data_IF_789131711876
#
_entry.id   IF_789131711876
#
_cell.length_a   1.000
_cell.length_b   1.000
_cell.length_c   1.000
_cell.angle_alpha   90.00
_cell.angle_beta   90.00
_cell.angle_gamma   90.00
#
_symmetry.space_group_name_H-M   'P 1'
#
loop_
_entity.id
_entity.type
_entity.pdbx_description
1 polymer ?
#
# COMPACT_ATOMS: atom_id res chain seq x y z
N UNK A 1 -25.71 2.99 19.03
CA UNK A 1 -24.67 1.55 18.53
C UNK A 1 -23.83 1.97 16.86
N UNK A 2 -22.86 1.72 16.96
CA UNK A 2 -22.36 2.03 15.75
C UNK A 2 -22.47 0.92 14.41
N UNK A 3 -22.87 2.01 13.47
CA UNK A 3 -22.87 0.45 12.01
C UNK A 3 -22.10 0.12 11.35
N UNK A 4 -20.48 0.17 12.01
CA UNK A 4 -19.34 -0.15 11.44
C UNK A 4 -19.43 -1.05 11.48
N UNK A 5 -19.03 -1.93 10.82
CA UNK A 5 -18.65 -3.53 10.13
C UNK A 5 -17.64 -4.36 9.42
N UNK A 6 -16.57 -2.80 9.21
CA UNK A 6 -15.56 -3.27 8.38
C UNK A 6 -14.06 -2.07 9.12
N UNK A 7 -13.18 -2.18 9.04
CA UNK A 7 -12.21 -1.26 9.23
C UNK A 7 -11.61 -1.89 8.10
N UNK A 8 -10.83 -0.94 7.31
CA UNK A 8 -9.75 -0.61 7.11
C UNK A 8 -8.93 0.30 6.75
N UNK A 9 -7.28 0.11 7.16
CA UNK A 9 -6.23 1.10 8.16
C UNK A 9 -5.28 0.91 7.67
N UNK A 10 -4.49 2.57 7.12
CA UNK A 10 -3.16 2.33 6.38
C UNK A 10 -2.42 1.78 7.63
N UNK A 11 -0.87 1.90 7.34
CA UNK A 11 -0.03 1.39 8.41
C UNK A 11 1.22 2.32 8.83
N UNK A 12 1.88 2.97 7.44
CA UNK A 12 3.21 3.88 7.64
C UNK A 12 2.65 5.33 8.75
N UNK A 13 2.73 5.76 9.54
CA UNK A 13 2.50 6.50 10.11
C UNK A 13 1.10 6.43 10.49
N UNK A 14 0.16 5.32 10.71
CA UNK A 14 -1.10 5.35 11.07
C UNK A 14 -1.55 4.28 12.71
N UNK A 15 -0.96 2.60 11.99
CA UNK A 15 -0.97 1.79 13.24
C UNK A 15 0.65 1.82 13.44
N UNK A 16 1.58 2.27 12.99
CA UNK A 16 2.61 1.92 13.67
C UNK A 16 3.14 3.49 14.27
N UNK A 17 3.93 3.58 15.19
CA UNK A 17 4.56 4.70 15.84
C UNK A 17 5.41 5.51 15.54
N UNK A 18 6.13 6.68 15.89
CA UNK A 18 7.35 7.23 15.17
C UNK A 18 8.58 6.63 14.83
N UNK A 19 8.64 5.71 16.22
CA UNK A 19 9.90 4.45 16.29
C UNK A 19 9.55 3.15 15.57
N UNK A 20 8.32 3.31 14.70
CA UNK A 20 7.83 2.08 13.70
C UNK A 20 7.77 0.75 14.31
N UNK A 21 6.74 0.96 15.60
CA UNK A 21 6.51 -0.30 16.27
C UNK A 21 4.57 -0.21 15.95
N UNK A 22 4.31 -1.49 16.37
CA UNK A 22 2.50 -1.39 16.01
C UNK A 22 2.27 -1.37 17.95
N UNK A 23 1.16 -0.47 17.05
CA UNK A 23 0.62 0.66 18.51
C UNK A 23 0.17 -0.82 19.98
N UNK A 24 0.22 -0.48 20.96
CA UNK A 24 0.36 -1.11 22.46
C UNK A 24 -1.59 -1.28 22.48
N UNK A 25 -2.02 -0.50 22.28
CA UNK A 25 -3.18 -0.21 22.56
C UNK A 25 -4.38 -0.92 21.44
N UNK A 26 -3.79 -0.87 20.26
CA UNK A 26 -4.00 -1.62 18.91
C UNK A 26 -4.14 -3.02 19.21
N UNK A 27 -2.86 -3.37 19.47
CA UNK A 27 -2.92 -4.86 19.85
C UNK A 27 -4.42 -5.23 20.93
N UNK A 28 -4.06 -4.64 21.95
CA UNK A 28 -5.53 -5.02 23.10
C UNK A 28 -6.84 -5.21 22.72
N UNK A 29 -7.16 -4.14 21.72
CA UNK A 29 -8.35 -3.65 20.89
C UNK A 29 -8.65 -4.79 19.95
N UNK A 30 -8.08 -5.81 19.41
CA UNK A 30 -8.12 -6.04 18.38
C UNK A 30 -9.07 -7.79 18.71
N UNK A 31 -8.73 -8.41 19.79
CA UNK A 31 -9.45 -9.44 20.27
C UNK A 31 -11.10 -8.50 20.31
N UNK A 32 -11.46 -7.32 20.51
CA UNK A 32 -12.43 -6.75 20.77
C UNK A 32 -13.54 -6.98 19.31
N UNK A 33 -12.32 -6.65 18.61
CA UNK A 33 -13.28 -6.26 17.07
C UNK A 33 -13.36 -8.22 16.89
N UNK A 34 -12.65 -9.25 17.19
CA UNK A 34 -12.78 -10.66 16.39
C UNK A 34 -13.73 -10.58 17.09
N UNK A 35 -13.96 -10.70 18.38
CA UNK A 35 -15.54 -10.85 19.45
C UNK A 35 -16.23 -10.77 18.41
N UNK A 36 -16.98 -9.06 18.35
CA UNK A 36 -17.64 -8.20 17.37
C UNK A 36 -17.73 -8.92 16.28
N UNK A 37 -17.15 -9.70 15.66
CA UNK A 37 -17.02 -9.88 13.86
C UNK A 37 -16.88 -8.61 13.02
N UNK A 38 -16.29 -8.12 13.70
CA UNK A 38 -16.28 -6.99 12.84
C UNK A 38 -14.02 -7.26 12.14
N UNK A 39 -14.19 -7.10 10.77
CA UNK A 39 -12.50 -7.69 10.16
C UNK A 39 -12.07 -6.14 10.39
N UNK A 40 -10.88 -6.13 10.29
CA UNK A 40 -9.54 -5.26 10.14
C UNK A 40 -8.44 -5.53 9.40
N UNK A 41 -8.60 -4.27 8.15
CA UNK A 41 -7.64 -4.94 6.75
C UNK A 41 -6.72 -3.74 7.01
N UNK A 42 -5.46 -4.48 6.72
CA UNK A 42 -5.04 -3.51 6.26
C UNK A 42 -4.37 -2.70 4.85
N UNK A 43 -4.17 -2.04 4.97
CA UNK A 43 -4.24 -1.36 3.36
C UNK A 43 -2.40 -0.40 2.92
N UNK A 44 -1.48 -0.63 2.46
CA UNK A 44 -0.55 -0.52 2.33
C UNK A 44 0.25 -0.08 0.88
N UNK A 45 1.36 0.98 0.75
CA UNK A 45 2.59 0.19 -0.67
C UNK A 45 3.20 -0.90 0.11
N UNK A 46 3.31 -1.07 0.85
CA UNK A 46 4.14 -2.05 1.40
C UNK A 46 4.38 -3.92 0.34
N UNK A 47 4.63 -4.31 0.29
CA UNK A 47 5.02 -6.09 -0.13
C UNK A 47 3.99 -6.99 0.79
N UNK A 48 3.79 -8.11 0.47
CA UNK A 48 3.19 -8.94 1.41
C UNK A 48 4.00 -9.38 2.68
N UNK A 49 5.50 -9.37 2.24
CA UNK A 49 6.53 -9.56 3.47
C UNK A 49 6.70 -8.69 4.43
N UNK A 50 6.67 -7.41 3.94
CA UNK A 50 6.47 -6.41 4.60
C UNK A 50 5.31 -6.03 5.42
N UNK A 51 4.15 -6.41 5.28
CA UNK A 51 2.75 -6.53 6.27
C UNK A 51 2.43 -8.08 6.48
N UNK A 52 3.15 -8.98 6.44
CA UNK A 52 2.73 -9.99 7.47
C UNK A 52 3.27 -9.98 8.70
N UNK A 53 4.64 -9.31 9.00
CA UNK A 53 4.63 -9.12 10.76
C UNK A 53 3.94 -8.81 11.39
N UNK A 54 3.47 -7.31 10.62
CA UNK A 54 2.70 -6.41 11.38
C UNK A 54 0.70 -7.20 11.53
N UNK A 55 0.45 -7.62 10.47
CA UNK A 55 -0.38 -8.49 10.52
C UNK A 55 -0.47 -9.72 11.22
N UNK A 56 0.88 -10.33 11.72
CA UNK A 56 0.69 -11.30 12.58
C UNK A 56 0.71 -10.91 14.42
N UNK A 57 0.95 -9.95 14.27
CA UNK A 57 1.28 -8.91 15.47
C UNK A 57 0.14 -8.17 16.06
N UNK A 58 -0.75 -8.23 15.36
CA UNK A 58 -2.37 -7.71 15.23
C UNK A 58 -3.20 -8.91 15.41
N UNK A 59 -2.82 -10.07 15.74
CA UNK A 59 -3.27 -11.30 15.16
C UNK A 59 -4.40 -11.56 14.18
N UNK A 60 -4.17 -11.08 12.93
CA UNK A 60 -4.93 -10.69 11.80
C UNK A 60 -4.47 -12.33 10.83
N UNK A 61 -5.11 -13.18 11.65
CA UNK A 61 -4.45 -14.48 10.47
C UNK A 61 -5.30 -15.15 9.40
N UNK A 62 -6.59 -14.19 9.42
CA UNK A 62 -7.67 -14.63 8.12
C UNK A 62 -8.23 -13.17 7.70
N UNK A 63 -7.58 -12.48 8.27
CA UNK A 63 -7.98 -11.09 7.59
C UNK A 63 -7.55 -11.10 6.11
N UNK A 64 -7.85 -10.44 4.96
CA UNK A 64 -7.32 -9.71 3.98
C UNK A 64 -5.99 -8.79 4.41
N UNK A 65 -5.07 -8.58 3.25
CA UNK A 65 -4.26 -7.39 3.28
C UNK A 65 -3.86 -6.70 1.85
N UNK A 66 -4.27 -5.82 2.05
CA UNK A 66 -4.12 -5.15 1.02
C UNK A 66 -2.86 -4.73 0.74
N UNK A 67 -1.99 -5.24 -0.22
CA UNK A 67 -0.51 -4.64 -0.49
C UNK A 67 -0.41 -3.98 -1.56
N UNK A 68 0.32 -2.99 -2.13
CA UNK A 68 1.11 -2.70 -3.27
C UNK A 68 -0.22 -1.35 -3.58
N UNK A 69 -0.37 -0.71 -2.40
CA UNK A 69 -2.07 0.36 -2.59
C UNK A 69 -3.32 -0.78 -3.16
N UNK A 70 -3.61 -1.68 -3.13
CA UNK A 70 -4.62 -2.53 -3.33
C UNK A 70 -3.89 -3.41 -4.78
N UNK A 71 -2.84 -3.06 -5.03
CA UNK A 71 -2.60 -4.28 -6.30
C UNK A 71 -2.82 -5.92 -6.17
N UNK A 72 -2.27 -5.96 -4.52
CA UNK A 72 -2.57 -7.45 -4.48
C UNK A 72 -3.12 -7.18 -2.96
N UNK A 73 -4.30 -8.00 -2.98
CA UNK A 73 -4.46 -8.41 -1.88
C UNK A 73 -5.21 -9.65 -1.25
N UNK A 74 -4.58 -10.36 -0.41
CA UNK A 74 -4.25 -11.60 0.43
C UNK A 74 -5.14 -12.41 1.38
N UNK A 75 -5.86 -12.86 1.21
CA UNK A 75 -6.14 -13.95 2.99
C UNK A 75 -5.57 -15.29 2.90
N UNK A 76 -4.41 -15.06 3.71
CA UNK A 76 -3.64 -15.81 3.95
C UNK A 76 -2.09 -16.14 3.14
N UNK A 77 -2.18 -17.36 2.40
CA UNK A 77 -1.83 -17.13 1.35
C UNK A 77 -2.52 -16.96 -0.32
N UNK A 78 -4.10 -16.92 -0.16
CA UNK A 78 -4.74 -17.20 -0.85
C UNK A 78 -5.37 -15.57 -1.44
N UNK A 79 -4.27 -15.53 -2.94
CA UNK A 79 -5.23 -14.34 -3.90
C UNK A 79 -6.48 -13.76 -3.54
N UNK A 80 -7.34 -12.71 -3.20
CA UNK A 80 -8.30 -12.70 -3.42
C UNK A 80 -8.48 -11.75 -4.28
N UNK A 81 -8.09 -10.60 -4.69
CA UNK A 81 -7.98 -9.74 -5.61
C UNK A 81 -6.47 -9.21 -6.54
N UNK A 82 -6.42 -9.02 -7.77
CA UNK A 82 -4.93 -8.51 -8.49
C UNK A 82 -5.16 -7.81 -9.40
N UNK A 83 -4.71 -6.53 -9.15
CA UNK A 83 -4.49 -5.68 -10.78
C UNK A 83 -2.79 -5.50 -10.72
N UNK A 84 -2.43 -6.75 -12.05
CA UNK A 84 -0.96 -6.54 -12.42
C UNK A 84 -1.02 -5.21 -13.24
N UNK A 85 0.19 -5.02 -13.58
CA UNK A 85 0.48 -4.20 -14.76
C UNK A 85 0.69 -4.43 -16.37
N UNK A 86 -0.01 -4.28 -16.84
CA UNK A 86 0.41 -4.21 -18.38
C UNK A 86 1.54 -4.69 -18.88
N UNK A 87 1.91 -6.10 -18.74
CA UNK A 87 3.52 -6.79 -19.04
C UNK A 87 3.69 -6.00 -21.11
N UNK A 88 3.23 -5.65 -21.60
CA UNK A 88 3.38 -4.97 -22.84
C UNK A 88 3.97 -3.61 -22.76
N UNK A 89 3.53 -2.52 -21.91
CA UNK A 89 3.75 -1.22 -21.26
C UNK A 89 5.03 -1.67 -20.58
N UNK A 90 5.16 -2.75 -19.71
CA UNK A 90 6.31 -2.54 -18.83
C UNK A 90 7.52 -3.14 -20.03
N UNK A 91 7.29 -4.32 -21.04
CA UNK A 91 8.25 -4.16 -21.77
C UNK A 91 8.96 -2.87 -22.39
N UNK A 92 7.86 -2.13 -22.80
CA UNK A 92 8.61 -0.34 -23.51
C UNK A 92 8.86 0.14 -22.31
N UNK A 93 8.31 0.67 -21.34
CA UNK A 93 9.33 1.36 -20.37
C UNK A 93 10.85 0.81 -19.69
N UNK A 94 11.22 -0.85 -19.74
CA UNK A 94 12.06 -1.24 -19.53
C UNK A 94 13.12 -0.90 -20.69
N UNK A 95 12.44 -1.08 -21.99
CA UNK A 95 13.63 -0.21 -22.98
C UNK A 95 14.03 1.00 -23.46
N UNK A 96 12.97 1.71 -23.12
CA UNK A 96 12.84 3.29 -22.59
C UNK A 96 14.29 3.65 -21.38
N UNK A 97 13.74 2.87 -20.13
CA UNK A 97 14.91 2.80 -19.22
C UNK A 97 16.23 2.54 -19.53
N UNK A 98 16.29 1.02 -19.83
CA UNK A 98 18.02 0.78 -20.75
C UNK A 98 18.62 1.93 -21.34
N UNK A 99 17.73 2.56 -22.24
CA UNK A 99 18.44 3.40 -23.43
C UNK A 99 18.91 5.00 -22.74
N UNK A 100 17.76 5.52 -22.02
CA UNK A 100 17.67 7.06 -22.01
C UNK A 100 17.88 7.11 -20.41
N UNK A 101 18.12 6.28 -19.45
CA UNK A 101 17.69 6.53 -17.97
C UNK A 101 18.76 4.72 -17.46
N UNK A 102 20.02 5.08 -18.33
CA UNK A 102 20.29 3.78 -17.19
C UNK A 102 20.79 3.29 -16.15
N UNK A 103 21.10 4.32 -15.51
CA UNK A 103 21.53 4.28 -13.93
C UNK A 103 20.09 3.88 -13.23
N UNK A 104 19.29 4.22 -13.25
CA UNK A 104 17.64 4.35 -12.89
C UNK A 104 17.73 1.76 -12.33
N UNK A 105 17.78 2.14 -10.71
CA UNK A 105 17.45 0.67 -10.05
C UNK A 105 15.90 0.53 -10.67
N UNK A 106 15.45 -0.59 -11.43
CA UNK A 106 14.41 -1.02 -11.29
C UNK A 106 14.11 -1.78 -10.47
N UNK A 107 13.06 -2.01 -9.63
CA UNK A 107 12.39 -2.91 -8.68
C UNK A 107 11.35 -3.45 -9.29
N UNK A 108 11.32 -5.06 -9.43
CA UNK A 108 10.12 -5.37 -9.53
C UNK A 108 9.28 -6.38 -8.88
N UNK A 109 8.20 -6.32 -8.51
CA UNK A 109 7.86 -7.11 -7.03
C UNK A 109 6.14 -7.94 -7.78
N UNK A 110 6.68 -9.00 -7.99
CA UNK A 110 5.88 -10.34 -8.60
C UNK A 110 5.07 -10.88 -6.67
N UNK A 111 3.98 -10.48 -6.68
CA UNK A 111 3.19 -11.64 -5.42
C UNK A 111 4.66 -10.77 -4.13
N UNK A 112 5.17 -12.66 -3.47
CA UNK A 112 5.76 -11.80 -2.97
C UNK A 112 7.93 -11.92 -2.71
N UNK A 113 7.62 -12.32 -4.45
CA UNK A 113 9.02 -11.95 -4.66
C UNK A 113 9.33 -10.47 -5.38
N UNK A 114 10.62 -9.66 -4.70
CA UNK A 114 11.28 -8.92 -5.48
C UNK A 114 12.66 -8.96 -6.25
N UNK A 115 12.27 -8.69 -7.43
CA UNK A 115 13.69 -9.10 -8.53
C UNK A 115 13.98 -7.34 -8.92
N UNK A 116 15.50 -7.63 -9.37
CA UNK A 116 16.62 -7.00 -9.87
C UNK A 116 17.06 -6.96 -10.45
N UNK A 117 17.72 -6.64 -11.57
CA UNK A 117 18.93 -7.23 -12.25
C UNK A 117 20.04 -7.79 -11.78
N UNK A 118 20.51 -6.24 -10.68
CA UNK A 118 22.17 -6.92 -9.88
C UNK A 118 21.57 -5.82 -8.68
N UNK A 119 22.09 -6.21 -7.88
CA UNK A 119 22.86 -5.33 -6.10
C UNK A 119 23.36 -3.98 -6.42
N UNK A 120 22.82 -3.23 -6.84
CA UNK A 120 22.89 -1.73 -7.00
C UNK A 120 23.12 -1.11 -5.61
N UNK A 121 23.60 0.26 -5.38
CA UNK A 121 23.25 1.04 -4.12
C UNK A 121 21.99 0.91 -3.65
N UNK A 122 21.05 1.52 -4.63
CA UNK A 122 19.66 1.84 -4.37
C UNK A 122 19.44 0.00 -3.56
N UNK A 123 19.13 -0.39 -4.82
CA UNK A 123 18.75 -1.97 -4.10
C UNK A 123 19.14 -2.75 -2.93
N UNK A 124 20.27 -2.42 -2.62
CA UNK A 124 20.54 -2.51 -0.89
C UNK A 124 20.52 -1.65 -0.10
N UNK A 125 20.33 -0.44 -0.21
CA UNK A 125 19.54 0.47 0.48
C UNK A 125 18.00 0.93 0.50
N UNK A 126 17.30 -0.49 -0.28
CA UNK A 126 15.88 -0.76 -0.22
C UNK A 126 15.75 -1.57 0.49
N UNK A 127 16.82 -2.42 0.35
CA UNK A 127 16.84 -3.83 1.43
C UNK A 127 17.48 -3.68 2.43
N UNK A 128 17.77 -3.03 2.83
CA UNK A 128 18.12 -1.74 4.40
C UNK A 128 16.78 -1.27 5.30
N UNK A 129 15.99 -0.82 4.78
CA UNK A 129 14.77 -0.32 5.12
C UNK A 129 13.96 -1.01 5.16
N UNK A 130 13.85 -2.15 4.34
CA UNK A 130 12.77 -3.30 4.41
C UNK A 130 12.76 -4.25 5.20
N UNK A 131 13.99 -4.85 4.72
CA UNK A 131 14.65 -6.24 5.68
C UNK A 131 14.47 -6.92 4.73
N UNK A 132 14.19 -6.61 2.95
CA UNK A 132 13.52 -7.80 2.17
C UNK A 132 14.71 -8.24 1.90
N UNK A 133 15.22 -9.24 0.92
CA UNK A 133 16.11 -9.43 -0.11
C UNK A 133 15.76 -9.66 -1.65
N UNK A 134 16.18 -8.98 -2.79
CA UNK A 134 16.02 -9.15 -4.31
C UNK A 134 16.47 -10.43 -4.68
N UNK A 135 15.73 -11.23 -5.75
CA UNK A 135 16.13 -11.99 -6.44
C UNK A 135 16.66 -11.67 -7.73
N UNK A 136 18.26 -12.07 -8.21
CA UNK A 136 18.57 -11.41 -9.10
C UNK A 136 18.22 -12.36 -10.15
N UNK A 137 17.82 -11.73 -11.05
CA UNK A 137 16.60 -12.36 -12.34
C UNK A 137 16.98 -10.97 -13.99
N UNK A 138 17.47 -11.37 -15.12
CA UNK A 138 17.37 -10.66 -15.78
C UNK A 138 15.62 -10.00 -16.04
N UNK A 139 15.63 -8.39 -16.14
CA UNK A 139 13.91 -8.18 -16.06
C UNK A 139 13.67 -8.51 -17.33
N UNK A 140 14.16 -8.18 -18.49
CA UNK A 140 13.07 -8.76 -19.94
C UNK A 140 12.67 -10.40 -19.75
N UNK A 141 13.47 -11.10 -18.83
CA UNK A 141 12.83 -12.42 -18.64
C UNK A 141 11.80 -12.54 -17.72
N UNK A 142 11.67 -11.77 -16.48
CA UNK A 142 10.74 -11.42 -15.71
C UNK A 142 9.57 -10.93 -16.00
N UNK A 143 9.28 -9.80 -17.30
CA UNK A 143 8.07 -9.49 -17.75
C UNK A 143 7.32 -10.31 -19.17
N UNK A 144 8.21 -11.08 -19.35
CA UNK A 144 7.26 -12.62 -20.40
C UNK A 144 6.39 -12.81 -19.94
N UNK A 145 5.37 -13.32 -21.48
CA UNK A 145 4.02 -13.64 -20.33
C UNK A 145 4.34 -15.32 -19.63
N UNK A 146 4.83 -15.87 -19.75
CA UNK A 146 5.43 -16.58 -19.39
C UNK A 146 5.80 -17.11 -17.39
N UNK A 147 5.77 -15.69 -16.74
CA UNK A 147 6.07 -15.30 -15.66
C UNK A 147 4.45 -14.67 -14.75
N UNK A 148 4.94 -15.24 -13.75
CA UNK A 148 3.74 -14.63 -12.85
C UNK A 148 3.14 -12.75 -13.24
N UNK A 149 2.03 -12.79 -12.31
CA UNK A 149 1.92 -11.22 -12.57
C UNK A 149 2.79 -10.31 -11.92
N UNK A 150 2.90 -9.29 -12.44
CA UNK A 150 3.73 -8.18 -11.82
C UNK A 150 2.81 -7.18 -10.94
N UNK A 151 2.72 -6.79 -9.91
CA UNK A 151 2.17 -5.95 -8.98
C UNK A 151 2.48 -4.18 -9.42
N UNK A 152 3.31 -3.87 -9.17
CA UNK A 152 4.57 -3.03 -8.30
C UNK A 152 5.82 -3.10 -9.50
N UNK A 153 6.84 -1.72 -10.24
CA UNK A 153 7.71 -1.65 -9.99
C UNK A 153 8.27 -0.29 -8.56
N UNK A 154 9.24 -0.28 -8.40
CA UNK A 154 9.35 0.66 -8.03
C UNK A 154 10.80 1.00 -8.87
N UNK A 155 11.43 2.19 -8.95
CA UNK A 155 12.52 2.74 -10.00
C UNK A 155 13.06 3.88 -8.84
N UNK A 156 14.41 3.83 -9.21
CA UNK A 156 14.85 4.40 -7.70
C UNK A 156 16.25 4.92 -8.58
N UNK A 157 16.55 6.47 -7.88
CA UNK A 157 18.14 6.91 -8.53
C UNK A 157 18.12 8.25 -7.75
N UNK A 158 18.90 9.07 -8.26
CA UNK A 158 19.10 10.69 -7.77
C UNK A 158 17.61 11.60 -7.78
N UNK A 159 17.06 11.98 -7.18
CA UNK A 159 16.04 12.84 -6.90
C UNK A 159 15.71 13.58 -8.43
N UNK A 160 16.79 14.20 -8.68
CA UNK A 160 16.91 15.00 -10.19
C UNK A 160 16.83 14.09 -10.93
N UNK A 161 17.25 12.76 -11.74
CA UNK A 161 16.86 11.59 -12.48
C UNK A 161 15.67 11.34 -12.19
N UNK A 162 15.38 11.07 -11.33
CA UNK A 162 13.57 10.02 -10.84
C UNK A 162 12.80 11.34 -11.59
N UNK A 163 12.72 12.87 -10.89
CA UNK A 163 11.79 13.83 -11.32
C UNK A 163 12.11 14.21 -12.76
N UNK A 164 13.01 14.28 -13.35
CA UNK A 164 12.99 14.28 -14.57
C UNK A 164 12.52 13.08 -15.66
N UNK A 165 12.70 11.94 -15.07
CA UNK A 165 12.12 10.76 -15.88
C UNK A 165 10.31 10.92 -14.96
N UNK A 166 10.23 10.85 -14.30
CA UNK A 166 8.70 11.20 -14.15
C UNK A 166 7.99 12.10 -14.92
N UNK A 167 8.33 13.12 -15.63
CA UNK A 167 7.77 14.09 -16.13
C UNK A 167 7.66 13.70 -17.41
N UNK A 168 9.03 12.87 -17.80
CA UNK A 168 8.65 12.13 -19.32
C UNK A 168 7.82 11.27 -19.27
N UNK A 169 7.72 10.81 -18.19
CA UNK A 169 6.37 9.24 -18.63
C UNK A 169 4.81 9.74 -18.59
N UNK A 170 4.91 10.65 -17.63
CA UNK A 170 3.69 11.45 -17.62
C UNK A 170 3.25 12.13 -19.24
N UNK A 171 4.23 12.26 -20.53
CA UNK A 171 4.16 12.57 -21.61
C UNK A 171 3.86 11.09 -22.77
N UNK A 172 4.16 10.29 -22.11
CA UNK A 172 4.25 8.94 -22.88
C UNK A 172 2.63 8.75 -23.09
N UNK A 173 2.61 8.08 -23.47
CA UNK A 173 1.40 7.18 -24.22
C UNK A 173 1.54 5.57 -23.01
N UNK A 174 0.99 5.77 -21.66
CA UNK A 174 0.87 3.99 -20.99
C UNK A 174 -0.57 4.30 -20.40
N UNK A 175 -1.45 3.88 -21.41
CA UNK A 175 -3.11 4.15 -20.88
C UNK A 175 -3.26 3.00 -19.39
N UNK A 176 -2.81 1.97 -19.33
CA UNK A 176 -2.74 0.97 -18.41
C UNK A 176 -2.39 1.34 -17.16
N UNK A 177 -1.21 2.15 -17.12
CA UNK A 177 0.00 2.45 -16.18
C UNK A 177 0.05 3.44 -15.67
N UNK A 178 0.02 3.48 -14.10
CA UNK A 178 0.39 5.02 -13.26
C UNK A 178 1.80 4.98 -12.65
N UNK A 179 1.91 6.56 -13.13
CA UNK A 179 3.55 6.87 -12.07
C UNK A 179 3.77 7.81 -11.19
N UNK A 180 3.93 7.46 -10.11
CA UNK A 180 3.63 8.68 -8.88
C UNK A 180 4.84 8.61 -8.10
N UNK A 181 5.39 9.16 -8.13
CA UNK A 181 6.61 10.21 -6.73
C UNK A 181 6.31 9.14 -5.12
N UNK A 182 6.32 8.68 -4.56
CA UNK A 182 6.35 8.33 -3.33
C UNK A 182 7.23 8.73 -2.14
N UNK A 183 8.56 9.19 -3.21
CA UNK A 183 9.73 9.99 -2.32
C UNK A 183 10.44 11.33 -3.79
N UNK A 184 11.10 11.85 -3.02
CA UNK A 184 11.74 12.87 -4.17
C UNK A 184 12.51 11.68 -5.00
N UNK A 185 13.18 10.58 -4.68
CA UNK A 185 13.74 9.70 -5.36
C UNK A 185 13.55 8.82 -5.49
N UNK A 186 11.83 8.08 -5.49
CA UNK A 186 11.21 6.94 -5.65
C UNK A 186 10.44 6.90 -6.44
N UNK A 187 10.25 6.65 -7.89
CA UNK A 187 8.79 6.35 -8.66
C UNK A 187 8.12 5.27 -8.95
N UNK A 188 6.94 4.97 -7.69
CA UNK A 188 5.88 3.73 -8.23
C UNK A 188 5.38 3.71 -9.63
N UNK A 189 5.64 2.47 -10.20
CA UNK A 189 5.08 2.02 -11.31
C UNK A 189 3.86 1.20 -11.04
N UNK A 190 2.69 1.52 -11.26
CA UNK A 190 1.42 0.02 -10.95
C UNK A 190 0.42 0.45 -11.82
N UNK A 191 -0.53 -0.61 -12.23
CA UNK A 191 -1.74 -0.33 -12.76
C UNK A 191 -2.32 1.00 -12.53
N UNK A 192 -2.78 1.46 -13.24
CA UNK A 192 -3.58 2.61 -13.61
C UNK A 192 -4.58 3.47 -12.25
N UNK A 193 -5.67 1.56 -12.24
CA UNK A 193 -6.59 2.07 -11.38
C UNK A 193 -6.25 1.42 -10.10
N UNK A 194 -4.82 1.28 -9.73
CA UNK A 194 -4.52 0.75 -8.21
C UNK A 194 -4.32 1.72 -7.58
N UNK A 195 -5.05 1.96 -6.16
CA UNK A 195 -5.08 2.88 -4.98
C UNK A 195 -5.76 2.18 -3.95
N UNK A 196 -5.96 3.32 -2.58
CA UNK A 196 -6.38 2.56 -1.33
C UNK A 196 -7.73 3.16 -1.30
N UNK A 197 -8.39 3.87 -2.35
CA UNK A 197 -9.77 3.63 -2.83
C UNK A 197 -10.22 2.59 -3.72
N UNK A 198 -9.49 2.38 -4.30
CA UNK A 198 -10.08 1.18 -5.20
C UNK A 198 -9.91 0.14 -4.36
N UNK A 199 -9.04 -0.19 -3.44
CA UNK A 199 -8.75 -1.04 -2.66
C UNK A 199 -9.97 -1.07 -1.26
N UNK A 200 -10.34 -0.24 -0.67
CA UNK A 200 -11.68 -0.12 -0.63
C UNK A 200 -12.86 -0.68 -1.03
N UNK A 201 -13.15 -0.21 -2.22
CA UNK A 201 -14.52 -0.44 -2.97
C UNK A 201 -14.42 -1.97 -3.05
N UNK A 202 -13.34 -2.59 -4.09
CA UNK A 202 -13.49 -4.24 -3.31
C UNK A 202 -13.33 -4.93 -2.48
N UNK A 203 -12.94 -4.28 -1.36
CA UNK A 203 -12.91 -5.26 0.18
C UNK A 203 -14.29 -5.11 0.37
N UNK A 204 -14.86 -4.27 0.50
CA UNK A 204 -15.92 -3.79 0.62
C UNK A 204 -16.91 -4.88 0.08
N UNK A 205 -16.81 -4.54 -1.38
CA UNK A 205 -17.57 -5.54 -2.25
C UNK A 205 -17.09 -7.30 -2.04
N UNK A 206 -16.09 -7.78 -1.29
CA UNK A 206 -15.87 -9.04 -1.11
C UNK A 206 -16.42 -8.74 0.01
N UNK A 207 -17.07 -8.44 1.36
CA UNK A 207 -17.03 -8.29 2.60
C UNK A 207 -19.06 -8.45 2.51
N UNK A 208 -19.45 -8.03 1.29
CA UNK A 208 -21.10 -7.63 0.99
C UNK A 208 -21.45 -6.93 1.61
N UNK A 209 -20.70 -5.75 1.83
CA UNK A 209 -21.05 -4.45 2.53
C UNK A 209 -20.93 -3.09 2.17
N UNK A 210 -22.09 -2.72 2.15
CA UNK A 210 -22.35 -0.79 1.25
C UNK A 210 -21.32 -0.12 2.20
N UNK A 211 -20.43 1.12 1.80
CA UNK A 211 -19.62 1.99 2.38
C UNK A 211 -20.00 2.36 3.51
N UNK A 212 -21.32 2.69 3.72
CA UNK A 212 -21.46 3.20 4.60
C UNK A 212 -21.29 2.49 5.92
N UNK A 213 -21.33 1.43 6.22
CA UNK A 213 -20.82 0.57 7.49
C UNK A 213 -18.95 -0.05 7.22
N UNK A 214 -18.12 1.33 6.36
CA UNK A 214 -16.80 0.65 6.44
C UNK A 214 -16.57 1.97 7.00
N UNK A 215 -15.43 1.90 7.92
CA UNK A 215 -14.48 2.90 8.84
C UNK A 215 -13.25 2.53 7.54
N UNK A 216 -12.54 3.98 7.39
CA UNK A 216 -11.14 3.90 6.92
C UNK A 216 -9.87 4.86 7.92
N UNK A 217 -9.40 4.52 8.13
CA UNK A 217 -8.72 5.35 9.29
C UNK A 217 -6.69 5.25 8.28
N UNK A 218 -6.31 6.31 7.92
CA UNK A 218 -4.99 7.22 7.42
C UNK A 218 -4.22 8.65 7.90
N UNK A 219 -3.42 8.82 7.18
CA UNK A 219 -2.54 9.93 7.89
C UNK A 219 -2.03 10.78 6.38
N UNK A 220 -2.13 10.19 5.55
CA UNK A 220 -1.06 10.78 4.28
C UNK A 220 -2.18 10.94 2.95
N UNK A 221 -1.83 11.82 2.17
CA UNK A 221 -2.67 12.39 1.02
C UNK A 221 -2.79 11.34 0.37
N UNK A 222 -2.36 9.94 0.10
CA UNK A 222 -3.14 8.63 -0.93
C UNK A 222 -4.12 7.89 0.16
N UNK A 223 -3.95 8.18 1.40
CA UNK A 223 -5.50 7.88 2.10
C UNK A 223 -6.32 8.97 1.79
N UNK A 224 -6.48 9.79 1.36
CA UNK A 224 -7.33 11.16 1.38
C UNK A 224 -8.69 10.83 0.95
N UNK A 225 -8.88 9.50 -0.57
CA UNK A 225 -9.69 9.20 -1.12
C UNK A 225 -10.59 8.20 -0.93
N UNK A 226 -9.82 7.19 -0.02
CA UNK A 226 -10.93 6.38 1.05
C UNK A 226 -11.05 7.06 1.91
N UNK A 227 -10.47 7.90 2.53
CA UNK A 227 -11.58 8.43 4.10
C UNK A 227 -12.17 9.44 3.27
N UNK A 228 -12.37 9.53 2.35
CA UNK A 228 -13.59 10.74 1.73
C UNK A 228 -14.37 9.87 1.05
N UNK A 229 -14.44 8.81 0.86
CA UNK A 229 -15.36 7.63 0.32
C UNK A 229 -15.65 6.53 1.51
N UNK A 230 -15.42 6.15 2.59
CA UNK A 230 -15.85 5.44 3.54
C UNK A 230 -17.11 6.13 4.29
N UNK A 231 -17.86 5.28 4.54
CA UNK A 231 -19.17 5.50 5.83
C UNK A 231 -18.50 6.81 6.66
N UNK A 232 -17.08 6.29 7.26
CA UNK A 232 -16.55 6.65 8.59
C UNK A 232 -14.73 6.92 8.11
N UNK A 233 -14.70 8.19 7.61
CA UNK A 233 -13.37 8.30 7.40
C UNK A 233 -12.43 9.05 8.56
N UNK A 234 -11.35 8.45 9.28
CA UNK A 234 -10.70 9.17 10.35
C UNK A 234 -9.53 9.41 9.75
N UNK A 235 -9.08 10.61 10.14
CA UNK A 235 -7.84 11.38 9.69
C UNK A 235 -6.74 11.43 10.81
N UNK A 236 -5.75 10.83 10.90
CA UNK A 236 -4.19 10.79 11.90
C UNK A 236 -4.27 11.60 12.54
N UNK A 237 -4.38 12.04 13.79
CA UNK A 237 -3.57 13.47 14.55
C UNK A 237 -2.56 14.32 13.61
N UNK A 238 -1.20 13.11 13.25
CA UNK A 238 0.04 13.57 12.75
C UNK A 238 -0.50 13.89 11.38
N UNK A 239 -1.51 13.52 10.24
CA UNK A 239 -1.84 13.59 9.10
C UNK A 239 -1.34 15.28 8.73
N UNK A 240 -1.15 15.80 7.80
CA UNK A 240 -1.32 16.81 7.50
C UNK A 240 -2.68 17.63 7.07
N UNK A 241 -2.86 18.90 7.35
CA UNK A 241 -4.48 19.39 7.33
C UNK A 241 -5.12 19.06 5.85
N UNK A 242 -4.65 18.82 4.79
CA UNK A 242 -4.92 19.13 3.77
C UNK A 242 -5.94 17.21 3.93
N UNK A 243 -5.02 16.35 4.71
CA UNK A 243 -5.28 15.00 4.94
C UNK A 243 -6.84 15.12 5.68
N UNK A 244 -6.60 15.74 6.95
CA UNK A 244 -7.91 16.19 7.89
C UNK A 244 -9.43 16.33 7.33
N UNK A 245 -9.07 18.00 6.65
CA UNK A 245 -10.25 18.86 5.75
C UNK A 245 -10.96 17.37 4.75
N UNK A 246 -9.78 16.45 4.23
CA UNK A 246 -10.92 15.29 3.65
C UNK A 246 -11.69 13.97 4.62
N UNK A 247 -11.25 14.00 5.64
CA UNK A 247 -11.87 12.92 6.63
C UNK A 247 -13.47 13.56 7.62
N UNK A 248 -14.17 12.81 8.14
CA UNK A 248 -14.80 12.83 8.17
C UNK A 248 -15.10 13.33 10.38
N UNK A 249 -14.00 13.32 10.87
CA UNK A 249 -12.88 12.82 11.95
C UNK A 249 -12.14 12.69 11.96
N UNK A 250 -11.27 13.21 13.10
CA UNK A 250 -10.04 13.26 13.59
C UNK A 250 -9.70 12.77 14.68
N UNK A 251 -8.50 11.26 14.56
CA UNK A 251 -8.04 10.97 15.60
C UNK A 251 -7.38 11.55 16.70
N UNK A 252 -6.45 11.18 17.81
CA UNK A 252 -5.07 11.71 18.09
C UNK A 252 -3.59 10.45 17.10
N UNK A 253 -2.88 11.69 17.40
CA UNK A 253 -1.93 10.63 16.24
C UNK A 253 -1.59 9.30 17.07
N UNK A 254 -0.27 8.67 15.97
CA UNK A 254 0.14 7.60 16.08
C UNK A 254 1.21 7.12 16.83
N UNK A 255 0.95 8.16 17.64
CA UNK A 255 2.42 8.12 19.35
C UNK A 255 1.34 8.04 20.47
N UNK A 256 0.34 8.37 20.39
CA UNK A 256 -1.02 8.97 21.14
C UNK A 256 -2.20 7.79 20.79
N UNK A 257 -2.27 6.94 20.29
CA UNK A 257 -3.13 5.52 20.09
C UNK A 257 -4.09 5.80 19.65
N UNK A 258 -3.98 6.53 18.65
CA UNK A 258 -5.09 7.00 17.94
C UNK A 258 -6.27 6.18 17.10
N UNK A 259 -5.59 5.36 16.66
CA UNK A 259 -6.35 4.18 16.01
C UNK A 259 -7.24 3.49 16.98
N UNK A 260 -6.76 2.62 17.87
CA UNK A 260 -7.32 2.58 19.37
C UNK A 260 -8.64 3.26 19.72
N UNK A 261 -7.75 4.22 20.19
CA UNK A 261 -8.65 5.74 20.73
C UNK A 261 -10.24 5.28 19.39
N UNK A 262 -9.96 5.36 18.34
CA UNK A 262 -11.29 5.78 17.24
C UNK A 262 -12.01 4.57 17.19
N UNK A 263 -11.42 3.18 17.22
CA UNK A 263 -12.19 1.90 17.23
C UNK A 263 -13.14 1.98 18.49
N UNK A 264 -12.46 1.84 19.62
CA UNK A 264 -12.73 2.55 20.81
C UNK A 264 -14.60 2.97 20.30
N UNK A 265 -13.85 4.44 20.60
CA UNK A 265 -14.78 5.74 20.52
C UNK A 265 -16.46 5.30 19.49
N UNK A 266 -15.89 4.84 18.43
CA UNK A 266 -16.97 4.99 17.04
C UNK A 266 -17.15 3.16 16.51
N UNK A 267 -16.49 2.49 16.92
CA UNK A 267 -17.09 1.21 16.52
C UNK A 267 -17.60 0.09 17.94
N UNK A 268 -16.67 0.33 18.95
CA UNK A 268 -17.19 -0.60 19.95
C UNK A 268 -18.02 -0.28 21.65
N UNK A 269 -18.57 0.98 21.10
CA UNK A 269 -19.33 1.81 21.82
C UNK A 269 -20.90 1.61 21.54
#
# INVERSE_FOLDING_TARGET
MSNIRLIISDIDGTILTSNHQVDEQLIEVMPELEKANIPFVLASARSPLGMQPIAHKLGLHSNPIACYNGALVLEGDRTIIQHPVDKSEIQDLLNYLSTDYPSVSVNIYSGKDWITNELDKWSQLEGSITGESPIIKELQDTVSDSEPPIHKLLLIDEPEVIQDLHQKLLSMDFPQTAFYLSKDNYLEVTAKHVSKEHALLEVAKYYDLPLEEVMTIGDNFNDSPMLALAGLGIAMGNAPEGVKETANLVTASNDEHGVAQAIREHVLN
#
